data_IF_918608188247
#
_entry.id   IF_918608188247
#
_cell.length_a   1.000
_cell.length_b   1.000
_cell.length_c   1.000
_cell.angle_alpha   90.00
_cell.angle_beta   90.00
_cell.angle_gamma   90.00
#
_symmetry.space_group_name_H-M   'P 1'
#
loop_
_entity.id
_entity.type
_entity.pdbx_description
1 polymer ?
#
# COMPACT_ATOMS: atom_id res chain seq x y z
N UNK A 1 16.36 29.62 -20.81
CA UNK A 1 16.32 28.07 -21.16
C UNK A 1 16.20 27.10 -19.79
N UNK A 2 15.08 26.39 -19.75
CA UNK A 2 14.80 25.18 -18.97
C UNK A 2 13.25 25.05 -18.46
N UNK A 3 12.71 24.64 -19.70
CA UNK A 3 10.60 24.95 -19.70
C UNK A 3 10.64 23.48 -18.76
N UNK A 4 10.13 23.57 -17.58
CA UNK A 4 9.38 22.86 -16.94
C UNK A 4 8.71 21.62 -17.45
N UNK A 5 9.04 20.51 -17.63
CA UNK A 5 8.62 19.50 -18.01
C UNK A 5 8.09 18.52 -17.13
N UNK A 6 7.27 19.09 -16.12
CA UNK A 6 6.77 17.94 -15.31
C UNK A 6 5.56 17.59 -15.62
N UNK A 7 5.21 17.69 -16.82
CA UNK A 7 3.86 17.17 -17.34
C UNK A 7 4.19 16.10 -18.39
N UNK A 8 3.60 15.38 -17.99
CA UNK A 8 3.42 13.88 -19.19
C UNK A 8 4.61 12.40 -18.54
N UNK A 9 4.34 11.66 -18.16
CA UNK A 9 5.12 10.49 -18.17
C UNK A 9 5.92 9.96 -16.99
N UNK A 10 5.01 9.89 -16.46
CA UNK A 10 5.03 8.18 -15.56
C UNK A 10 3.59 7.77 -15.26
N UNK A 11 2.68 7.42 -16.10
CA UNK A 11 1.85 6.19 -15.82
C UNK A 11 1.82 5.26 -16.88
N UNK A 12 3.27 5.11 -17.67
CA UNK A 12 3.66 3.76 -17.75
C UNK A 12 4.72 3.45 -17.38
N UNK A 13 4.62 2.52 -16.79
CA UNK A 13 5.95 1.28 -15.95
C UNK A 13 5.47 -0.17 -16.37
N UNK A 14 5.49 -0.41 -17.50
CA UNK A 14 4.94 -1.82 -17.81
C UNK A 14 6.44 -2.84 -17.65
N UNK A 15 6.31 -3.98 -16.88
CA UNK A 15 7.63 -5.14 -17.26
C UNK A 15 7.34 -6.61 -17.45
N UNK A 16 7.62 -6.95 -18.31
CA UNK A 16 7.72 -8.60 -17.96
C UNK A 16 9.30 -9.37 -17.64
N UNK A 17 8.11 -10.56 -16.86
CA UNK A 17 9.21 -11.50 -16.07
C UNK A 17 8.71 -12.29 -15.26
N UNK A 18 8.26 -13.78 -15.70
CA UNK A 18 8.01 -14.88 -15.37
C UNK A 18 9.25 -14.98 -14.20
N UNK A 19 9.31 -15.27 -12.88
CA UNK A 19 8.93 -16.88 -12.38
C UNK A 19 8.74 -16.81 -11.01
N UNK A 20 8.09 -17.49 -10.70
CA UNK A 20 8.17 -18.26 -9.29
C UNK A 20 8.08 -17.48 -7.78
N UNK A 21 6.73 -17.47 -7.00
CA UNK A 21 6.77 -17.22 -5.71
C UNK A 21 7.17 -18.02 -4.72
N UNK A 22 7.11 -16.85 -3.64
CA UNK A 22 7.48 -18.39 -2.20
C UNK A 22 5.83 -18.74 -1.69
N UNK A 23 5.52 -19.84 -1.49
CA UNK A 23 4.25 -20.65 -1.56
C UNK A 23 3.30 -19.68 -0.37
N UNK A 24 3.92 -19.12 0.47
CA UNK A 24 3.07 -18.40 1.76
C UNK A 24 2.62 -17.25 2.44
N UNK A 25 2.37 -16.53 1.90
CA UNK A 25 1.59 -15.13 2.65
C UNK A 25 1.25 -16.12 4.04
N UNK A 26 1.47 -15.58 5.15
CA UNK A 26 1.05 -16.08 6.16
C UNK A 26 -0.65 -15.97 5.66
N UNK A 27 -1.30 -16.92 6.38
CA UNK A 27 -2.88 -17.11 6.40
C UNK A 27 -3.33 -15.75 7.29
N UNK A 28 -3.46 -14.62 6.46
CA UNK A 28 -4.78 -13.61 7.44
C UNK A 28 -5.55 -14.43 7.86
N UNK A 29 -5.23 -15.33 9.13
CA UNK A 29 -6.73 -16.10 9.68
C UNK A 29 -7.66 -15.20 9.97
N UNK A 30 -9.12 -15.92 9.31
CA UNK A 30 -10.36 -15.43 9.51
C UNK A 30 -10.78 -15.50 10.73
N UNK A 31 -9.97 -14.10 11.27
CA UNK A 31 -10.86 -13.86 12.53
C UNK A 31 -11.94 -12.99 11.91
N UNK A 32 -12.87 -13.92 11.83
CA UNK A 32 -14.20 -13.39 11.95
C UNK A 32 -14.76 -12.96 13.24
N UNK A 33 -14.26 -12.06 13.87
CA UNK A 33 -14.32 -11.85 15.16
C UNK A 33 -13.86 -9.74 15.52
N UNK A 34 -14.05 -9.38 14.81
CA UNK A 34 -13.93 -7.66 15.22
C UNK A 34 -14.70 -6.82 14.47
N UNK A 35 -16.45 -7.51 15.39
CA UNK A 35 -17.06 -5.92 15.09
C UNK A 35 -16.49 -5.15 17.20
N UNK A 36 -15.26 -4.41 17.20
CA UNK A 36 -15.02 -3.87 18.04
C UNK A 36 -14.46 -2.55 17.24
N UNK A 37 -15.00 -0.95 17.24
CA UNK A 37 -14.83 -0.04 17.44
C UNK A 37 -13.57 0.11 17.79
N UNK A 38 -12.52 -0.19 17.29
CA UNK A 38 -11.07 0.24 17.99
C UNK A 38 -10.92 1.93 17.74
N UNK A 39 -10.94 2.76 18.41
CA UNK A 39 -10.91 4.46 18.30
C UNK A 39 -9.29 4.40 17.67
N UNK A 40 -8.78 4.24 16.77
CA UNK A 40 -7.40 4.67 16.23
C UNK A 40 -6.15 3.94 16.40
N UNK A 41 -6.56 2.57 15.65
CA UNK A 41 -5.26 1.54 15.89
C UNK A 41 -5.66 0.43 15.23
N UNK A 42 -4.53 -0.28 14.92
CA UNK A 42 -4.86 -1.59 14.43
C UNK A 42 -5.50 -2.81 15.26
N UNK A 43 -6.46 -3.46 15.14
CA UNK A 43 -7.03 -4.22 15.84
C UNK A 43 -6.18 -5.34 16.72
N UNK A 44 -4.96 -5.71 16.00
CA UNK A 44 -4.47 -6.79 17.00
C UNK A 44 -3.37 -5.42 17.77
N UNK A 45 -2.94 -4.90 18.08
CA UNK A 45 -2.49 -3.69 18.61
C UNK A 45 -3.30 -3.20 19.60
N UNK A 46 -4.73 -3.09 19.78
CA UNK A 46 -5.41 -2.69 20.53
C UNK A 46 -5.54 -2.55 21.73
N UNK A 47 -4.90 -3.89 22.35
CA UNK A 47 -4.86 -4.20 23.71
C UNK A 47 -3.43 -4.39 24.15
N UNK A 48 -2.92 -3.22 24.32
CA UNK A 48 -1.60 -3.16 24.42
C UNK A 48 -1.71 -1.79 25.44
N UNK A 49 -1.30 -1.82 26.65
CA UNK A 49 -1.32 -0.84 27.48
C UNK A 49 -0.02 0.66 27.18
N UNK A 50 -0.86 1.81 27.06
CA UNK A 50 -0.05 2.84 26.65
C UNK A 50 1.25 2.89 27.04
N UNK A 51 2.23 2.69 28.19
CA UNK A 51 3.31 2.22 28.89
C UNK A 51 4.03 1.36 27.98
N UNK A 52 3.54 0.23 27.29
CA UNK A 52 4.00 -0.83 26.44
C UNK A 52 4.23 -0.31 24.95
N UNK A 53 3.55 0.48 24.76
CA UNK A 53 3.66 1.51 23.21
C UNK A 53 5.01 1.95 22.23
N UNK A 54 5.83 1.27 21.71
CA UNK A 54 7.13 2.31 21.16
C UNK A 54 6.69 3.24 20.42
N UNK A 55 7.29 3.60 19.72
CA UNK A 55 6.91 4.86 19.25
C UNK A 55 6.84 4.05 17.69
N UNK A 56 7.36 2.73 17.40
CA UNK A 56 6.63 2.18 15.94
C UNK A 56 6.18 1.43 16.38
N UNK A 57 5.17 0.90 17.40
CA UNK A 57 3.69 1.20 17.97
C UNK A 57 2.26 2.16 17.50
N UNK A 58 3.29 2.84 17.74
CA UNK A 58 2.27 4.49 17.64
C UNK A 58 2.22 5.10 16.54
N UNK A 59 3.41 4.51 15.36
CA UNK A 59 3.29 4.85 13.93
C UNK A 59 2.33 3.51 13.18
N UNK A 60 2.46 2.53 13.46
CA UNK A 60 1.87 1.10 13.16
C UNK A 60 -0.23 1.26 13.09
N UNK A 61 -0.72 1.93 14.73
CA UNK A 61 -1.89 2.38 15.19
C UNK A 61 -2.08 3.53 14.05
N UNK A 62 -1.38 4.68 13.92
CA UNK A 62 -1.89 5.91 12.69
C UNK A 62 -1.42 5.25 11.24
N UNK A 63 -0.89 4.51 10.80
CA UNK A 63 -0.81 4.44 9.35
C UNK A 63 -2.23 3.11 9.40
N UNK A 64 -2.69 2.47 10.34
CA UNK A 64 -3.48 1.29 9.91
C UNK A 64 -5.21 2.26 10.51
N UNK A 65 -5.01 3.10 11.58
CA UNK A 65 -6.12 4.20 11.80
C UNK A 65 -6.37 4.61 10.45
N UNK A 66 -5.60 5.31 9.99
CA UNK A 66 -5.61 5.48 7.95
C UNK A 66 -6.02 4.77 6.93
N UNK A 67 -5.37 3.61 7.00
CA UNK A 67 -6.21 2.20 5.96
C UNK A 67 -7.67 1.59 6.61
N UNK A 68 -8.16 2.10 7.31
CA UNK A 68 -9.39 1.44 7.74
C UNK A 68 -10.24 2.21 7.53
N UNK A 69 -9.80 3.95 6.92
CA UNK A 69 -10.51 5.16 6.56
C UNK A 69 -10.61 4.90 5.22
N UNK A 70 -9.24 5.40 4.17
CA UNK A 70 -9.15 4.93 2.78
C UNK A 70 -8.15 4.90 2.42
N UNK A 71 -7.59 3.95 1.02
CA UNK A 71 -6.71 4.20 0.72
C UNK A 71 -5.59 5.16 0.30
N UNK A 72 -6.40 6.81 0.21
CA UNK A 72 -5.92 7.95 -0.37
C UNK A 72 -5.34 8.42 1.57
N UNK A 73 -6.20 8.24 3.12
CA UNK A 73 -5.65 8.47 4.05
C UNK A 73 -4.60 8.10 4.16
N UNK A 74 -4.35 6.21 4.21
CA UNK A 74 -3.21 5.01 4.20
C UNK A 74 -2.12 5.87 3.50
N UNK A 75 -1.94 6.23 2.58
CA UNK A 75 -0.74 6.72 1.31
C UNK A 75 -0.39 8.29 1.86
N UNK A 76 -1.22 8.92 2.78
CA UNK A 76 -0.96 10.19 3.42
C UNK A 76 -0.48 9.97 4.74
N UNK A 77 -1.13 9.19 5.39
CA UNK A 77 -0.17 8.67 6.81
C UNK A 77 0.64 7.83 6.76
N UNK A 78 1.37 7.11 5.66
CA UNK A 78 2.46 6.73 5.28
C UNK A 78 3.87 7.94 4.87
N UNK A 79 2.99 8.08 4.09
CA UNK A 79 4.09 9.76 3.45
C UNK A 79 4.60 10.52 4.71
N UNK A 80 3.52 11.12 5.63
CA UNK A 80 3.99 12.17 6.82
C UNK A 80 5.13 11.34 7.60
N UNK A 81 5.09 10.01 7.99
CA UNK A 81 5.99 9.36 9.03
C UNK A 81 7.19 9.03 7.87
N UNK A 82 7.36 9.24 6.57
CA UNK A 82 8.50 8.71 5.58
C UNK A 82 9.81 9.69 6.12
N UNK A 83 10.78 9.23 5.54
CA UNK A 83 12.71 9.77 5.98
C UNK A 83 12.77 10.56 4.80
N UNK A 84 12.84 11.93 4.81
CA UNK A 84 12.91 12.76 3.59
C UNK A 84 14.40 12.49 3.44
N UNK A 85 15.33 11.85 3.90
CA UNK A 85 16.52 11.07 3.72
C UNK A 85 16.75 9.95 3.94
N UNK A 86 17.04 8.99 2.37
CA UNK A 86 17.63 7.60 2.19
C UNK A 86 16.50 6.13 2.74
N UNK A 87 15.11 6.68 1.97
CA UNK A 87 14.34 5.56 2.06
C UNK A 87 14.48 5.02 1.03
N UNK A 88 14.27 3.62 1.05
CA UNK A 88 13.91 3.01 -0.31
C UNK A 88 12.84 2.06 -0.16
N UNK A 89 12.08 2.00 -1.58
CA UNK A 89 10.98 1.07 -1.64
C UNK A 89 11.79 0.01 -2.00
N UNK A 90 10.98 -1.20 -1.74
CA UNK A 90 11.56 -2.69 -2.66
C UNK A 90 10.43 -3.66 -2.48
N UNK A 91 9.54 -3.81 -3.15
CA UNK A 91 8.82 -4.81 -3.72
C UNK A 91 9.17 -6.34 -4.18
N UNK A 92 9.33 -7.28 -2.89
CA UNK A 92 9.40 -8.56 -3.55
C UNK A 92 8.35 -9.80 -3.87
N UNK A 93 8.92 -10.00 -4.75
CA UNK A 93 10.13 -10.74 -5.07
C UNK A 93 10.56 -10.37 -6.51
N UNK A 94 9.52 -9.68 -6.98
CA UNK A 94 9.42 -8.49 -8.39
C UNK A 94 8.73 -7.74 -8.46
N UNK A 95 9.88 -6.74 -8.07
CA UNK A 95 9.45 -5.03 -9.02
C UNK A 95 8.20 -4.57 -9.24
N UNK A 96 7.99 -4.10 -7.88
CA UNK A 96 6.38 -3.46 -8.53
C UNK A 96 7.07 -2.17 -9.34
N UNK A 97 5.79 -1.68 -9.79
CA UNK A 97 5.93 -0.08 -10.17
C UNK A 97 5.80 0.90 -9.15
N UNK A 98 7.31 1.24 -8.94
CA UNK A 98 8.24 2.10 -8.26
C UNK A 98 9.35 1.30 -6.97
N UNK A 99 9.68 -0.01 -7.78
CA UNK A 99 11.00 -0.59 -7.53
C UNK A 99 12.03 0.85 -7.49
N UNK A 100 12.62 0.72 -6.54
CA UNK A 100 13.95 2.32 -7.11
C UNK A 100 13.16 3.50 -7.15
N UNK A 101 12.64 4.09 -6.36
CA UNK A 101 11.99 5.30 -6.92
C UNK A 101 12.85 5.52 -5.51
N UNK A 102 13.83 6.65 -5.68
CA UNK A 102 14.78 7.22 -4.77
C UNK A 102 14.39 8.27 -3.45
N UNK A 103 13.19 8.60 -4.31
CA UNK A 103 12.14 9.90 -3.69
C UNK A 103 11.13 10.08 -3.35
N UNK A 104 10.50 10.42 -2.13
CA UNK A 104 9.23 10.82 -1.27
C UNK A 104 8.34 11.04 -2.08
N UNK A 105 8.61 12.50 -3.20
CA UNK A 105 7.94 12.87 -3.85
C UNK A 105 7.32 12.08 -4.95
N UNK A 106 8.08 11.25 -5.94
CA UNK A 106 7.75 10.56 -7.02
C UNK A 106 6.97 9.82 -5.92
N UNK A 107 7.61 8.98 -5.10
CA UNK A 107 6.44 8.16 -4.96
C UNK A 107 4.96 8.18 -4.25
N UNK A 108 5.12 9.59 -3.81
CA UNK A 108 3.39 10.02 -3.12
C UNK A 108 2.59 10.09 -4.68
N UNK A 109 3.19 10.61 -5.62
CA UNK A 109 2.36 11.32 -6.81
C UNK A 109 2.39 9.85 -7.47
N UNK A 110 2.88 8.98 -7.64
CA UNK A 110 2.85 7.67 -7.92
C UNK A 110 1.47 6.87 -7.38
N UNK A 111 1.41 7.01 -6.10
CA UNK A 111 0.03 6.38 -5.37
C UNK A 111 -0.77 7.29 -5.99
N UNK A 112 -0.36 8.43 -5.27
CA UNK A 112 -2.08 9.22 -5.75
C UNK A 112 -2.41 9.05 -7.34
N UNK A 113 -1.64 9.38 -8.32
CA UNK A 113 -2.09 8.72 -9.45
C UNK A 113 -2.63 7.20 -9.79
N UNK A 114 -1.85 5.84 -9.18
CA UNK A 114 -2.68 4.97 -9.03
C UNK A 114 -4.19 4.63 -8.12
N UNK A 115 -4.29 5.37 -6.86
CA UNK A 115 -5.22 5.22 -6.47
C UNK A 115 -6.19 6.01 -7.13
N UNK A 116 -6.21 6.92 -7.65
CA UNK A 116 -7.16 8.05 -8.23
C UNK A 116 -7.66 6.92 -9.16
N UNK A 117 -6.67 6.54 -10.30
CA UNK A 117 -7.29 5.18 -11.81
C UNK A 117 -7.81 4.31 -10.90
N UNK A 118 -7.71 3.87 -9.88
CA UNK A 118 -8.73 2.83 -8.88
C UNK A 118 -10.11 3.07 -8.78
N UNK A 119 -10.28 4.20 -7.84
CA UNK A 119 -11.60 4.77 -8.11
C UNK A 119 -12.15 4.82 -9.17
N UNK A 120 -11.81 5.36 -10.43
CA UNK A 120 -12.15 5.48 -11.83
C UNK A 120 -12.56 4.19 -12.30
N UNK A 121 -11.53 3.17 -12.21
CA UNK A 121 -11.99 1.90 -13.09
C UNK A 121 -13.13 1.03 -12.34
N UNK A 122 -13.11 1.18 -10.41
CA UNK A 122 -13.81 0.56 -9.35
C UNK A 122 -14.33 1.52 -8.22
N UNK A 123 -15.44 1.96 -8.60
CA UNK A 123 -15.92 3.12 -7.66
C UNK A 123 -16.04 2.75 -5.80
N UNK A 124 -16.68 1.47 -5.90
CA UNK A 124 -16.57 0.76 -4.45
C UNK A 124 -15.18 0.18 -4.05
N UNK A 125 -13.77 1.01 -4.52
CA UNK A 125 -12.63 0.28 -4.28
C UNK A 125 -12.49 1.17 -3.19
N UNK A 126 -11.89 -0.10 -1.79
CA UNK A 126 -11.34 0.15 -1.23
C UNK A 126 -10.17 -0.91 -0.19
N UNK A 127 -9.87 -0.46 0.96
CA UNK A 127 -9.35 -1.16 1.25
C UNK A 127 -9.74 -2.20 2.73
N UNK A 128 -9.54 -3.53 3.03
CA UNK A 128 -10.88 -4.75 3.75
C UNK A 128 -10.00 -5.47 4.70
N UNK A 129 -9.83 -5.80 5.17
CA UNK A 129 -9.35 -6.85 6.53
C UNK A 129 -8.29 -6.12 7.10
N UNK A 130 -8.00 -5.16 7.27
CA UNK A 130 -6.73 -4.02 7.68
C UNK A 130 -6.48 -4.35 9.02
N UNK A 131 -5.25 -5.28 9.45
CA UNK A 131 -4.52 -5.39 10.23
C UNK A 131 -2.99 -5.00 10.49
N UNK A 132 -2.49 -5.09 11.59
CA UNK A 132 -1.12 -5.31 11.62
C UNK A 132 -0.14 -5.55 12.54
N UNK A 133 1.36 -5.58 12.91
CA UNK A 133 1.99 -6.29 13.72
C UNK A 133 3.40 -5.16 13.68
N UNK A 134 4.13 -5.81 15.25
CA UNK A 134 5.03 -4.97 15.48
C UNK A 134 6.18 -5.99 15.40
N UNK A 135 7.64 -5.99 15.75
CA UNK A 135 8.72 -6.55 16.09
C UNK A 135 9.69 -5.47 15.81
N UNK A 136 10.07 -5.38 17.33
CA UNK A 136 11.17 -3.79 16.97
C UNK A 136 11.34 -2.97 16.93
N UNK A 137 11.93 -2.19 15.64
CA UNK A 137 12.00 -1.61 14.29
C UNK A 137 11.21 -1.36 13.70
N UNK A 138 10.45 -2.63 13.32
CA UNK A 138 9.77 -2.86 12.45
C UNK A 138 8.06 -3.01 12.34
N UNK A 139 7.08 -2.41 11.46
CA UNK A 139 5.85 -2.61 11.65
C UNK A 139 5.29 -2.98 10.38
N UNK A 140 4.24 -4.15 10.38
CA UNK A 140 3.59 -4.20 9.09
C UNK A 140 2.11 -3.89 9.41
N UNK A 141 0.97 -3.69 7.85
CA UNK A 141 0.18 -3.48 7.86
C UNK A 141 -0.23 -4.40 6.79
N UNK A 142 -1.27 -5.22 7.32
CA UNK A 142 -2.06 -6.44 5.96
C UNK A 142 -3.31 -5.53 5.87
N UNK A 143 -3.93 -5.96 4.37
CA UNK A 143 -4.83 -5.10 4.18
C UNK A 143 -5.56 -5.79 2.96
N UNK A 144 -6.70 -6.36 2.31
CA UNK A 144 -7.17 -6.27 1.06
C UNK A 144 -7.68 -5.16 0.44
N UNK A 145 -7.31 -5.04 -0.91
CA UNK A 145 -7.52 -4.42 -2.18
C UNK A 145 -8.56 -4.97 -2.28
N UNK A 146 -9.77 -4.20 -1.94
CA UNK A 146 -11.08 -4.85 -2.68
C UNK A 146 -12.08 -3.97 -3.69
N UNK A 147 -12.07 -4.14 -4.59
CA UNK A 147 -13.59 -3.34 -5.58
C UNK A 147 -13.88 -4.19 -6.76
N UNK A 148 -14.72 -3.62 -7.83
CA UNK A 148 -15.64 -4.09 -8.88
C UNK A 148 -15.76 -3.39 -9.93
N UNK A 149 -14.50 -4.23 -11.27
CA UNK A 149 -14.48 -3.57 -12.45
C UNK A 149 -16.14 -3.42 -13.26
N UNK A 150 -16.33 -1.99 -13.82
CA UNK A 150 -17.19 -2.38 -14.33
C UNK A 150 -17.98 -3.67 -15.59
N UNK A 151 -17.15 -4.44 -15.85
CA UNK A 151 -17.18 -6.19 -16.51
C UNK A 151 -18.25 -6.79 -15.35
N UNK A 152 -18.22 -6.32 -13.88
CA UNK A 152 -18.54 -6.76 -12.96
C UNK A 152 -17.54 -8.05 -12.05
N UNK A 153 -16.07 -8.27 -12.75
CA UNK A 153 -15.03 -8.99 -11.92
C UNK A 153 -14.73 -8.38 -11.07
N UNK A 154 -14.31 -9.04 -9.60
CA UNK A 154 -14.19 -8.78 -8.55
C UNK A 154 -12.74 -8.66 -8.31
N UNK A 155 -12.13 -7.41 -7.04
CA UNK A 155 -10.82 -7.62 -7.01
C UNK A 155 -11.05 -7.86 -5.25
N UNK A 156 -10.16 -8.43 -4.62
CA UNK A 156 -9.46 -9.06 -3.72
C UNK A 156 -8.70 -9.97 -3.53
N UNK A 157 -7.81 -8.60 -3.37
CA UNK A 157 -6.28 -9.02 -3.66
C UNK A 157 -5.27 -8.80 -2.14
N UNK A 158 -4.98 -9.54 -1.46
CA UNK A 158 -3.89 -9.54 -0.12
C UNK A 158 -2.58 -8.60 -0.64
N UNK A 159 -2.69 -7.85 0.51
CA UNK A 159 -0.90 -7.09 0.41
C UNK A 159 -0.49 -6.91 1.92
N UNK A 160 0.72 -7.22 1.64
CA UNK A 160 1.51 -7.24 2.90
C UNK A 160 3.00 -6.38 2.67
N UNK A 161 2.15 -4.80 3.67
CA UNK A 161 3.11 -3.47 3.90
C UNK A 161 4.01 -4.06 5.27
N UNK A 162 5.67 -4.18 5.07
CA UNK A 162 6.77 -4.14 5.80
C UNK A 162 7.35 -2.26 6.01
N UNK A 163 7.34 -2.02 6.97
CA UNK A 163 7.82 -0.69 6.80
C UNK A 163 9.04 -0.93 8.50
N UNK A 164 10.11 -0.35 8.03
CA UNK A 164 11.48 -0.63 9.11
C UNK A 164 11.57 1.22 9.26
N UNK A 165 11.59 0.96 10.39
CA UNK A 165 11.50 2.34 11.30
C UNK A 165 12.85 3.21 12.20
N UNK A 166 13.55 3.69 11.94
CA UNK A 166 14.43 4.71 12.58
C UNK A 166 13.83 6.06 13.33
N UNK A 167 14.21 6.24 14.51
CA UNK A 167 14.38 7.93 15.01
C UNK A 167 13.06 8.32 14.95
N UNK A 168 11.91 7.58 14.95
CA UNK A 168 10.18 7.61 14.72
C UNK A 168 9.98 7.70 13.11
N UNK A 169 10.55 7.69 12.50
CA UNK A 169 10.54 7.87 10.56
C UNK A 169 10.80 6.42 9.66
N UNK A 170 10.08 6.19 8.44
CA UNK A 170 9.98 4.98 7.99
C UNK A 170 11.45 5.04 7.12
N UNK A 171 11.99 4.50 7.02
CA UNK A 171 13.55 4.84 6.32
C UNK A 171 13.59 3.41 5.35
N UNK A 172 12.86 2.04 5.41
CA UNK A 172 12.74 0.99 3.80
C UNK A 172 10.85 1.08 4.41
N UNK A 173 10.54 0.90 3.24
CA UNK A 173 9.27 0.07 2.59
C UNK A 173 9.34 -1.23 1.62
N UNK A 174 8.90 -2.61 2.24
CA UNK A 174 8.97 -3.64 1.16
C UNK A 174 6.99 -4.39 1.21
N UNK A 175 6.47 -3.96 0.08
CA UNK A 175 5.35 -4.72 -0.14
C UNK A 175 4.87 -5.83 -0.40
N UNK A 176 4.66 -6.70 -0.25
CA UNK A 176 4.60 -8.31 -1.14
C UNK A 176 2.59 -8.43 -1.44
N UNK A 177 2.79 -8.76 -2.80
CA UNK A 177 1.31 -8.78 -3.01
C UNK A 177 1.11 -9.88 -4.27
N UNK A 178 0.10 -10.88 -3.80
CA UNK A 178 -0.15 -11.53 -4.95
C UNK A 178 -0.35 -11.44 -6.25
N UNK A 179 0.22 -11.16 -7.25
CA UNK A 179 -0.31 -10.69 -8.61
C UNK A 179 -0.99 -10.99 -9.59
N UNK A 180 -1.41 -12.37 -9.08
CA UNK A 180 -2.65 -13.41 -9.78
C UNK A 180 -3.95 -12.99 -9.65
N UNK A 181 -4.08 -12.43 -8.88
CA UNK A 181 -5.62 -11.46 -7.88
C UNK A 181 -5.46 -10.15 -9.06
N UNK A 182 -4.33 -9.39 -9.77
CA UNK A 182 -4.43 -8.43 -10.32
C UNK A 182 -4.59 -8.15 -11.78
N UNK A 183 -4.43 -9.19 -12.14
CA UNK A 183 -4.20 -9.49 -13.41
C UNK A 183 -4.81 -8.74 -14.56
N UNK A 184 -6.69 -8.81 -14.16
CA UNK A 184 -7.79 -8.32 -15.07
C UNK A 184 -7.41 -6.63 -14.46
N UNK A 185 -7.44 -6.60 -13.77
CA UNK A 185 -6.97 -5.51 -12.60
C UNK A 185 -5.98 -3.94 -13.43
N UNK A 186 -4.73 -4.95 -13.11
CA UNK A 186 -3.71 -4.03 -13.91
C UNK A 186 -3.72 -3.91 -15.43
N UNK A 187 -4.66 -4.95 -16.44
CA UNK A 187 -5.14 -4.58 -18.19
C UNK A 187 -6.44 -3.46 -17.65
N UNK A 188 -7.10 -3.23 -16.68
CA UNK A 188 -7.89 -2.57 -16.94
C UNK A 188 -7.25 -1.21 -16.97
N UNK A 189 -6.49 -1.17 -15.87
CA UNK A 189 -5.59 0.13 -15.78
C UNK A 189 -4.22 0.96 -17.40
N UNK A 190 -4.10 -0.14 -17.81
CA UNK A 190 -3.23 -0.09 -18.87
C UNK A 190 -4.57 0.71 -19.81
N UNK A 191 -5.27 0.20 -20.29
CA UNK A 191 -6.25 0.49 -21.13
C UNK A 191 -7.18 1.47 -20.75
N UNK A 192 -7.20 2.08 -19.44
CA UNK A 192 -7.07 3.49 -18.60
C UNK A 192 -6.27 4.59 -19.59
N UNK A 193 -5.15 4.27 -19.02
CA UNK A 193 -3.85 5.16 -19.64
C UNK A 193 -4.03 5.52 -20.62
N UNK A 194 -3.63 4.71 -21.70
CA UNK A 194 -3.58 4.56 -23.17
C UNK A 194 -4.98 5.39 -23.74
N UNK A 195 -5.90 5.92 -23.23
CA UNK A 195 -7.14 6.63 -23.57
C UNK A 195 -6.91 7.81 -23.28
N UNK A 196 -6.33 8.05 -21.53
CA UNK A 196 -6.39 9.39 -20.52
C UNK A 196 -5.15 10.28 -20.58
N UNK A 197 -3.99 9.19 -21.27
CA UNK A 197 -2.84 9.91 -21.05
C UNK A 197 -1.84 10.26 -22.68
N UNK A 198 -2.13 11.31 -22.94
CA UNK A 198 -1.95 11.75 -24.49
C UNK A 198 -0.59 13.20 -24.06
#
# INVERSE_FOLDING_TARGET
MNKILVASAMIVLFLSGCASVPTELPEVASHSAFAAQTSGGCPSLANMSDDALTQTHKMANKVCAAAMTSPETYSIAVTDLWSDSGANIIHEPNGLPGDGMVSKEDNENASKARDSVSYELMPDFHLDRVDGKVVGTTFWIFYHRVGTLATGKKLDAPIAGRFITRDGKIVDVRLTIDFSTLTDFIAAQREWAAKNVK
#
